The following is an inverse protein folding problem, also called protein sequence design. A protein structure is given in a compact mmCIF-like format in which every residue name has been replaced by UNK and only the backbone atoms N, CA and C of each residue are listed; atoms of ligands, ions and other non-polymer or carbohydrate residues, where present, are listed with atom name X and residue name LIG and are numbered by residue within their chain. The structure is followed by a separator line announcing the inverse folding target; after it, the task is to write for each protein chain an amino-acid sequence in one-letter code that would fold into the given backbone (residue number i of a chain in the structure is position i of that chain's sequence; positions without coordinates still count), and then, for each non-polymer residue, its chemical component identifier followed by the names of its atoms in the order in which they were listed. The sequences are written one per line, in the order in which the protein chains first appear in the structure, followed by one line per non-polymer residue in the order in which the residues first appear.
data_IF_929853559891
#
_entry.id   IF_929853559891
#
_cell.length_a   1.000
_cell.length_b   1.000
_cell.length_c   1.000
_cell.angle_alpha   90.00
_cell.angle_beta   90.00
_cell.angle_gamma   90.00
#
_symmetry.space_group_name_H-M   'P 1'
#
loop_
_entity.id
_entity.type
_entity.pdbx_description
1 polymer ?
#
# COMPACT_ATOMS: atom_id res chain seq x y z
N UNK A 1 -26.19 -27.46 -9.31
CA UNK A 1 -25.75 -27.19 -7.93
C UNK A 1 -24.83 -26.26 -8.98
N UNK A 2 -24.54 -24.55 -8.87
CA UNK A 2 -23.83 -24.07 -9.09
C UNK A 2 -22.44 -23.66 -8.08
N UNK A 3 -21.29 -24.02 -8.85
CA UNK A 3 -19.94 -24.01 -7.86
C UNK A 3 -20.07 -22.45 -7.21
N UNK A 4 -19.37 -22.65 -6.22
CA UNK A 4 -19.31 -21.06 -5.53
C UNK A 4 -18.18 -20.69 -6.27
N UNK A 5 -18.53 -19.47 -7.00
CA UNK A 5 -17.67 -18.40 -7.87
C UNK A 5 -16.39 -18.22 -6.36
N UNK A 6 -15.20 -18.57 -6.81
CA UNK A 6 -14.35 -18.27 -5.74
C UNK A 6 -13.99 -17.01 -6.18
N UNK A 7 -14.73 -15.81 -6.04
CA UNK A 7 -14.44 -14.31 -6.50
C UNK A 7 -12.90 -14.20 -5.43
N UNK A 8 -12.17 -14.43 -5.60
CA UNK A 8 -10.66 -14.46 -4.48
C UNK A 8 -10.92 -12.95 -3.61
N UNK A 9 -10.96 -12.97 -2.58
CA UNK A 9 -10.71 -12.18 -1.34
C UNK A 9 -10.17 -10.66 -2.12
N UNK A 10 -10.65 -10.05 -1.94
CA UNK A 10 -9.60 -8.41 -2.41
C UNK A 10 -8.28 -8.20 -1.79
N UNK A 11 -8.32 -8.56 -0.45
CA UNK A 11 -7.01 -8.37 0.33
C UNK A 11 -6.18 -8.15 -0.32
N UNK A 12 -5.49 -9.29 -1.10
CA UNK A 12 -4.09 -9.42 -1.24
C UNK A 12 -4.11 -8.36 -2.43
N UNK A 13 -5.18 -7.70 -2.67
CA UNK A 13 -4.71 -7.11 -4.25
C UNK A 13 -4.88 -5.35 -3.88
N UNK A 14 -4.95 -4.87 -2.59
CA UNK A 14 -5.05 -3.67 -2.26
C UNK A 14 -3.74 -3.28 -2.36
N UNK A 15 -2.80 -3.93 -1.09
CA UNK A 15 -1.33 -3.81 -1.08
C UNK A 15 -0.25 -4.19 -2.48
N UNK A 16 -0.71 -5.11 -3.29
CA UNK A 16 -0.46 -5.22 -4.45
C UNK A 16 -0.58 -4.15 -5.78
N UNK A 17 -1.75 -3.90 -5.82
CA UNK A 17 -2.37 -2.74 -6.64
C UNK A 17 -1.56 -0.98 -5.94
N UNK A 18 -0.93 -0.73 -4.59
CA UNK A 18 -0.75 0.20 -4.08
C UNK A 18 1.10 -0.05 -4.96
N UNK A 19 1.36 -1.05 -4.58
CA UNK A 19 3.16 -1.76 -4.71
C UNK A 19 3.17 -1.15 -6.43
N UNK A 20 2.21 -1.88 -7.58
CA UNK A 20 2.24 -1.81 -8.70
C UNK A 20 2.33 -0.03 -8.98
N UNK A 21 1.60 0.74 -8.14
CA UNK A 21 1.12 2.13 -8.46
C UNK A 21 2.82 2.81 -8.06
N UNK A 22 2.94 2.37 -6.99
CA UNK A 22 3.78 3.23 -7.17
C UNK A 22 5.52 2.65 -7.76
N UNK A 23 5.71 1.53 -8.13
CA UNK A 23 6.31 0.95 -9.05
C UNK A 23 6.52 1.81 -10.36
N UNK A 24 5.12 1.56 -11.24
CA UNK A 24 5.03 2.60 -11.79
C UNK A 24 5.29 4.05 -12.32
N UNK A 25 4.94 4.69 -10.96
CA UNK A 25 5.36 6.36 -10.28
C UNK A 25 6.57 6.61 -10.20
N UNK A 26 7.34 5.97 -9.55
CA UNK A 26 8.38 5.66 -9.46
C UNK A 26 9.88 5.32 -10.78
N UNK A 27 8.81 4.87 -11.52
CA UNK A 27 9.32 4.42 -12.97
C UNK A 27 9.58 5.55 -14.06
N UNK A 28 8.91 6.39 -13.76
CA UNK A 28 8.85 7.39 -14.09
C UNK A 28 9.77 8.82 -14.30
N UNK A 29 10.30 8.77 -14.96
CA UNK A 29 11.22 10.17 -15.18
C UNK A 29 10.68 11.49 -14.90
N UNK A 30 9.72 11.72 -15.67
CA UNK A 30 9.02 13.16 -15.17
C UNK A 30 8.41 13.10 -13.89
N UNK A 31 8.03 12.23 -12.85
CA UNK A 31 7.60 12.22 -12.12
C UNK A 31 8.46 12.48 -10.56
N UNK A 32 9.25 11.87 -10.64
CA UNK A 32 10.87 11.38 -9.39
C UNK A 32 11.82 11.42 -10.00
N UNK A 33 12.43 12.37 -9.01
CA UNK A 33 13.90 12.84 -9.40
C UNK A 33 14.64 11.59 -9.64
N UNK A 34 15.83 11.99 -10.17
CA UNK A 34 16.47 10.80 -10.72
C UNK A 34 17.12 9.70 -9.43
N UNK A 35 17.57 10.21 -8.73
CA UNK A 35 18.57 9.75 -6.95
C UNK A 35 17.02 8.59 -6.69
N UNK A 36 15.83 8.71 -7.05
CA UNK A 36 14.77 8.06 -6.23
C UNK A 36 13.99 6.76 -7.53
N UNK A 37 14.78 7.16 -8.93
CA UNK A 37 13.87 6.16 -9.87
C UNK A 37 14.39 4.57 -9.46
N UNK A 38 13.23 3.84 -9.77
CA UNK A 38 12.67 2.46 -9.50
C UNK A 38 13.45 1.99 -11.16
N UNK A 39 13.80 1.09 -10.94
CA UNK A 39 14.04 0.43 -12.13
C UNK A 39 13.82 -1.41 -11.56
N UNK A 40 12.41 -2.30 -13.01
CA UNK A 40 12.48 -3.39 -13.09
C UNK A 40 14.16 -4.29 -12.28
N UNK A 41 15.19 -3.94 -13.46
CA UNK A 41 16.52 -4.09 -12.63
C UNK A 41 17.12 -4.20 -11.51
N UNK A 42 16.75 -4.69 -10.52
CA UNK A 42 17.42 -4.31 -9.36
C UNK A 42 19.00 -3.56 -9.49
N UNK A 43 19.91 -3.84 -10.63
CA UNK A 43 21.29 -3.12 -10.53
C UNK A 43 20.97 -1.37 -11.02
N UNK A 44 19.88 -1.41 -11.80
CA UNK A 44 19.63 -0.35 -12.60
C UNK A 44 19.06 0.66 -10.96
N UNK A 45 18.35 -0.25 -10.81
CA UNK A 45 17.03 0.91 -9.10
C UNK A 45 18.14 1.21 -8.38
N UNK A 46 17.52 2.95 -8.10
CA UNK A 46 18.07 3.79 -7.11
C UNK A 46 17.10 3.63 -6.07
N UNK A 47 16.15 2.84 -6.25
CA UNK A 47 15.39 2.83 -4.67
C UNK A 47 14.70 0.92 -5.10
N UNK A 48 14.28 0.71 -3.89
CA UNK A 48 13.52 -0.73 -3.96
C UNK A 48 12.35 -0.14 -3.12
N UNK A 49 11.24 -1.13 -4.31
CA UNK A 49 9.84 -0.65 -3.92
C UNK A 49 9.17 -2.38 -4.00
N UNK A 50 9.29 -3.08 -2.68
CA UNK A 50 8.45 -4.55 -2.20
C UNK A 50 7.83 -4.63 -1.73
N UNK A 51 7.09 -5.85 -1.20
CA UNK A 51 6.25 -6.28 -0.04
C UNK A 51 7.21 -7.01 1.14
N UNK A 52 6.81 -6.93 2.38
CA UNK A 52 7.93 -6.79 3.23
C UNK A 52 8.64 -8.73 3.46
N UNK A 53 8.01 -9.72 2.65
CA UNK A 53 9.17 -10.68 2.66
C UNK A 53 10.19 -10.70 1.72
N UNK A 54 10.40 -9.66 1.13
CA UNK A 54 11.74 -9.80 0.18
C UNK A 54 12.79 -8.84 0.90
N UNK A 55 12.69 -8.06 2.23
CA UNK A 55 13.87 -7.31 3.04
C UNK A 55 14.17 -8.54 3.73
N UNK A 56 15.57 -8.24 3.41
CA UNK A 56 16.58 -9.43 4.37
C UNK A 56 17.01 -8.97 5.50
N UNK A 57 16.68 -8.86 6.64
CA UNK A 57 16.47 -7.97 7.85
C UNK A 57 18.36 -8.00 8.21
N UNK A 58 19.45 -8.80 7.44
CA UNK A 58 20.30 -9.18 8.10
C UNK A 58 21.76 -8.81 6.87
N UNK A 59 21.16 -8.22 6.24
CA UNK A 59 21.81 -6.91 5.34
C UNK A 59 21.79 -5.77 5.60
N UNK A 60 22.35 -5.08 5.49
CA UNK A 60 22.43 -3.61 4.97
C UNK A 60 22.28 -3.04 3.77
N UNK A 61 20.86 -2.49 3.49
CA UNK A 61 20.36 -2.39 2.35
C UNK A 61 21.22 -0.68 1.97
N UNK A 62 22.02 -1.07 1.22
CA UNK A 62 22.59 0.45 0.14
C UNK A 62 21.89 1.27 -0.44
N UNK A 63 20.58 0.82 -0.67
CA UNK A 63 19.82 1.74 -1.39
C UNK A 63 18.53 2.27 -0.21
N UNK A 64 17.94 3.17 -0.17
CA UNK A 64 16.26 3.67 0.36
C UNK A 64 15.41 2.58 -0.19
N UNK A 65 14.44 2.23 0.84
CA UNK A 65 13.35 0.98 -0.12
C UNK A 65 11.94 1.83 0.79
N UNK A 66 10.71 1.40 -0.19
CA UNK A 66 9.61 1.68 0.29
C UNK A 66 8.83 -0.14 0.36
N UNK A 67 8.33 -0.29 1.49
CA UNK A 67 7.72 -1.55 1.60
C UNK A 67 6.48 -1.18 1.69
N UNK A 68 5.45 -2.17 0.96
CA UNK A 68 3.96 -2.20 0.94
C UNK A 68 3.46 -3.49 1.85
N UNK A 69 2.68 -2.93 3.34
CA UNK A 69 2.44 -4.28 3.96
C UNK A 69 0.52 -3.90 4.05
N UNK A 70 -0.11 -4.37 4.23
CA UNK A 70 -1.37 -4.27 4.58
C UNK A 70 -1.46 -4.24 6.01
N UNK A 71 -2.40 -3.78 6.86
CA UNK A 71 -3.28 -4.21 7.84
C UNK A 71 -4.25 -4.81 8.11
N UNK A 72 -4.62 -5.37 9.61
CA UNK A 72 -5.76 -6.03 9.75
C UNK A 72 -6.86 -5.39 9.07
N UNK A 73 -8.21 -6.30 8.20
CA UNK A 73 -9.00 -5.73 7.66
C UNK A 73 -10.16 -6.14 8.93
N UNK A 74 -11.30 -5.32 8.94
CA UNK A 74 -12.59 -5.75 9.93
C UNK A 74 -13.75 -5.10 9.11
N UNK A 75 -14.70 -6.56 9.54
CA UNK A 75 -16.02 -6.29 8.74
C UNK A 75 -16.37 -4.62 9.95
N UNK A 76 -16.85 -3.73 8.55
CA UNK A 76 -17.73 -2.47 9.54
C UNK A 76 -19.14 -2.85 9.40
N UNK A 77 -19.48 -3.29 10.33
CA UNK A 77 -20.95 -3.65 10.78
C UNK A 77 -22.04 -2.29 10.71
N UNK A 78 -22.37 -2.02 9.48
CA UNK A 78 -22.99 -0.71 9.30
C UNK A 78 -24.59 -1.12 10.10
N UNK A 79 -24.89 -0.69 11.45
CA UNK A 79 -25.71 -0.60 11.78
C UNK A 79 -27.39 0.01 10.51
N UNK A 80 -27.03 0.13 9.04
CA UNK A 80 -27.86 0.37 8.46
C UNK A 80 -27.88 -1.42 7.25
N UNK A 81 -28.78 -2.49 7.94
CA UNK A 81 -28.78 -3.42 6.98
C UNK A 81 -28.01 -3.61 5.91
N UNK A 82 -27.01 -4.30 5.57
CA UNK A 82 -26.37 -4.90 4.70
C UNK A 82 -27.30 -4.78 3.62
N UNK A 83 -26.84 -3.85 2.32
CA UNK A 83 -27.75 -3.36 1.29
C UNK A 83 -27.82 -4.78 0.25
N UNK A 84 -28.74 -5.13 1.08
CA UNK A 84 -29.56 -6.99 0.31
C UNK A 84 -30.29 -6.40 -1.38
N UNK A 85 -29.63 -6.67 -2.47
CA UNK A 85 -30.21 -6.62 -3.38
C UNK A 85 -31.49 -7.87 -3.43
N UNK A 86 -32.98 -7.66 -3.23
CA UNK A 86 -33.76 -8.46 -3.56
C UNK A 86 -34.13 -8.50 -5.00
N UNK A 87 -34.18 -9.54 -5.57
CA UNK A 87 -34.94 -9.66 -7.13
C UNK A 87 -36.17 -9.28 -7.09
N UNK A 88 -36.87 -8.05 -7.19
CA UNK A 88 -38.38 -7.93 -6.94
C UNK A 88 -39.15 -9.21 -7.49
N UNK A 89 -38.92 -9.83 -8.60
CA UNK A 89 -39.96 -11.02 -8.76
C UNK A 89 -39.76 -12.02 -7.66
N UNK A 90 -38.46 -12.96 -7.46
CA UNK A 90 -38.56 -14.65 -6.88
C UNK A 90 -38.44 -13.69 -5.31
N UNK A 91 -38.08 -12.78 -4.60
CA UNK A 91 -37.51 -12.42 -3.10
C UNK A 91 -36.05 -13.14 -2.79
N UNK A 92 -35.36 -13.52 -4.15
CA UNK A 92 -33.92 -14.67 -4.04
C UNK A 92 -33.09 -13.16 -3.11
N UNK A 93 -32.11 -13.28 -2.34
CA UNK A 93 -31.06 -12.50 -2.22
C UNK A 93 -30.05 -12.85 -2.90
N UNK A 94 -30.04 -11.89 -3.90
CA UNK A 94 -28.80 -12.04 -5.02
C UNK A 94 -27.60 -11.06 -5.15
N UNK A 95 -27.21 -10.75 -3.91
CA UNK A 95 -26.16 -10.24 -3.21
C UNK A 95 -26.10 -9.71 -2.14
N UNK A 96 -25.13 -10.13 -1.79
CA UNK A 96 -24.76 -9.03 -0.08
C UNK A 96 -23.47 -8.38 0.06
N UNK A 97 -23.47 -7.25 0.25
CA UNK A 97 -22.38 -6.47 -0.03
C UNK A 97 -22.22 -6.35 1.50
N UNK A 98 -21.00 -6.98 1.91
CA UNK A 98 -20.41 -6.02 3.36
C UNK A 98 -19.47 -5.26 3.14
N UNK A 99 -19.10 -4.05 3.95
CA UNK A 99 -17.87 -3.04 4.06
C UNK A 99 -17.21 -3.67 5.09
N UNK A 100 -15.74 -3.58 4.45
CA UNK A 100 -14.74 -3.38 5.06
C UNK A 100 -13.73 -2.45 5.45
N UNK A 101 -13.37 -2.29 6.55
CA UNK A 101 -12.07 -1.14 7.31
C UNK A 101 -10.95 -1.91 7.31
N UNK A 102 -9.80 -1.49 6.85
CA UNK A 102 -8.76 -1.75 6.68
C UNK A 102 -7.45 -0.86 6.21
N UNK A 103 -6.38 -1.09 6.17
CA UNK A 103 -5.34 -0.05 6.18
C UNK A 103 -4.86 -1.08 4.91
N UNK A 104 -3.27 -0.13 4.70
CA UNK A 104 -1.98 -0.20 4.20
C UNK A 104 -1.14 0.66 4.79
N UNK A 105 -0.32 0.11 5.63
CA UNK A 105 1.40 0.80 6.41
C UNK A 105 2.42 0.54 4.71
N UNK A 106 2.86 1.61 4.63
CA UNK A 106 3.83 2.02 3.94
C UNK A 106 5.20 2.68 4.71
N UNK A 107 6.34 1.50 5.11
CA UNK A 107 7.24 2.07 5.69
C UNK A 107 8.77 2.07 4.59
N UNK A 108 9.08 3.33 4.78
CA UNK A 108 9.96 4.21 4.13
C UNK A 108 11.09 4.14 4.72
N UNK A 109 11.92 3.15 4.09
CA UNK A 109 14.04 3.36 5.09
C UNK A 109 15.22 3.65 4.19
N UNK A 110 15.67 4.42 4.56
CA UNK A 110 16.91 4.95 4.49
C UNK A 110 17.89 4.78 5.26
N UNK A 111 19.64 5.39 5.03
CA UNK A 111 20.52 5.56 5.72
C UNK A 111 20.27 7.00 6.23
N UNK A 112 19.59 7.92 5.99
CA UNK A 112 19.70 9.43 6.63
C UNK A 112 17.58 9.51 7.09
N UNK A 113 17.63 9.83 8.09
CA UNK A 113 16.26 10.37 8.82
C UNK A 113 15.63 10.89 7.61
N UNK A 114 16.21 12.32 7.45
CA UNK A 114 15.94 13.33 6.53
C UNK A 114 15.28 12.67 5.17
N UNK A 115 15.80 11.67 4.30
CA UNK A 115 15.46 11.16 3.29
C UNK A 115 14.39 9.93 3.37
N UNK A 116 14.54 9.28 4.10
CA UNK A 116 12.99 8.42 4.92
C UNK A 116 11.81 9.41 4.39
N UNK A 117 12.25 10.44 5.42
CA UNK A 117 10.50 11.30 5.83
C UNK A 117 10.57 12.00 4.24
N UNK A 118 11.36 12.41 3.27
CA UNK A 118 10.98 12.77 1.78
C UNK A 118 10.58 12.22 1.02
N UNK A 119 10.62 10.92 1.44
CA UNK A 119 10.53 9.56 0.42
C UNK A 119 8.93 9.71 1.16
N UNK A 120 8.77 9.41 2.18
CA UNK A 120 7.10 9.59 2.73
C UNK A 120 6.40 10.58 2.37
N UNK A 121 6.94 11.84 2.33
CA UNK A 121 5.84 12.89 1.92
C UNK A 121 5.64 12.81 0.03
N UNK A 122 6.84 12.60 -0.39
CA UNK A 122 6.73 12.10 -1.79
C UNK A 122 5.50 11.14 -1.97
N UNK A 123 5.65 10.33 -1.80
CA UNK A 123 4.57 9.06 -1.85
C UNK A 123 3.21 9.41 -0.93
N UNK A 124 3.03 10.26 -0.06
CA UNK A 124 1.70 10.75 0.55
C UNK A 124 1.44 11.79 -0.58
N UNK A 125 1.68 12.81 -1.58
CA UNK A 125 1.64 13.49 -2.09
C UNK A 125 0.95 12.79 -3.45
N UNK A 126 1.76 11.57 -3.83
CA UNK A 126 1.36 11.14 -4.97
C UNK A 126 0.32 10.02 -4.87
N UNK A 127 0.45 9.52 -3.58
CA UNK A 127 -0.85 8.83 -3.26
C UNK A 127 -2.29 10.01 -2.95
N UNK A 128 -2.37 10.68 -2.62
CA UNK A 128 -3.69 11.85 -2.47
C UNK A 128 -3.79 12.32 -3.68
N UNK A 129 -3.02 13.11 -4.14
CA UNK A 129 -3.38 13.63 -5.52
C UNK A 129 -3.78 12.48 -6.88
N UNK A 130 -3.80 11.45 -6.71
CA UNK A 130 -4.03 10.25 -7.39
C UNK A 130 -5.23 9.38 -7.29
N UNK A 131 -6.00 9.69 -5.92
CA UNK A 131 -6.40 8.73 -4.92
C UNK A 131 -7.74 8.61 -5.89
N UNK A 132 -8.33 9.26 -6.65
CA UNK A 132 -9.39 9.01 -7.16
C UNK A 132 -9.04 7.87 -8.72
N UNK A 133 -7.87 8.19 -9.20
CA UNK A 133 -7.46 7.21 -10.28
C UNK A 133 -7.70 5.89 -9.32
N UNK A 134 -6.73 5.56 -8.22
CA UNK A 134 -6.06 4.39 -8.03
C UNK A 134 -7.59 3.76 -7.57
N UNK A 135 -8.82 4.64 -6.42
CA UNK A 135 -9.83 3.92 -6.61
C UNK A 135 -10.59 3.53 -7.54
N UNK A 136 -10.33 4.13 -8.71
CA UNK A 136 -11.16 3.65 -10.01
C UNK A 136 -10.13 2.19 -10.62
N UNK A 137 -9.22 1.95 -10.14
CA UNK A 137 -8.35 0.93 -11.10
C UNK A 137 -8.38 -0.10 -9.79
N UNK A 138 -8.15 0.34 -8.80
CA UNK A 138 -9.16 -1.09 -7.40
C UNK A 138 -10.27 -0.99 -7.27
N UNK A 139 -11.18 -1.34 -8.57
CA UNK A 139 -12.51 -0.92 -8.59
C UNK A 139 -13.39 -1.63 -7.20
N UNK A 140 -12.68 -2.01 -6.25
CA UNK A 140 -13.65 -2.76 -5.15
C UNK A 140 -13.10 -1.86 -3.69
N UNK A 141 -11.66 -0.79 -3.74
CA UNK A 141 -11.91 -0.14 -3.53
C UNK A 141 -12.77 1.51 -3.24
N UNK A 142 -13.90 1.90 -2.25
CA UNK A 142 -14.77 2.73 -2.64
C UNK A 142 -13.81 3.98 -2.25
N UNK A 143 -13.04 4.28 -1.06
CA UNK A 143 -12.01 5.49 -0.55
C UNK A 143 -10.84 4.84 -0.13
N UNK A 144 -10.11 5.95 -0.39
CA UNK A 144 -8.61 5.47 -0.01
C UNK A 144 -8.36 7.02 1.07
N UNK A 145 -7.97 6.95 2.35
CA UNK A 145 -7.80 7.77 3.11
C UNK A 145 -6.53 8.03 3.91
N UNK A 146 -5.77 9.28 3.74
CA UNK A 146 -4.90 9.40 4.56
C UNK A 146 -4.55 9.74 5.90
N UNK A 147 -3.94 8.82 6.81
CA UNK A 147 -4.13 8.94 8.21
C UNK A 147 -3.00 9.50 8.50
N UNK A 148 -1.40 9.51 8.40
CA UNK A 148 -0.54 10.25 8.45
C UNK A 148 0.41 9.84 8.32
N UNK A 149 1.76 10.29 8.34
CA UNK A 149 3.18 9.96 8.57
C UNK A 149 3.78 9.54 10.22
N UNK A 150 4.20 8.90 10.87
CA UNK A 150 4.59 8.20 11.54
C UNK A 150 5.91 9.33 11.79
N UNK A 151 6.51 9.54 13.28
CA UNK A 151 7.68 9.86 13.68
C UNK A 151 9.13 8.79 12.20
N UNK A 152 10.39 9.66 12.49
CA UNK A 152 11.56 8.59 12.27
C UNK A 152 11.50 7.89 13.16
N UNK A 153 11.50 6.54 13.16
CA UNK A 153 12.37 5.81 14.18
C UNK A 153 13.82 4.74 13.78
N UNK A 154 15.08 5.23 14.49
CA UNK A 154 16.20 4.58 14.12
C UNK A 154 16.21 3.35 14.16
N UNK A 155 16.45 2.36 13.50
CA UNK A 155 17.07 0.96 13.44
C UNK A 155 18.11 0.65 13.95
N UNK A 156 18.55 0.12 15.27
CA UNK A 156 20.00 0.12 15.85
C UNK A 156 20.06 -1.14 15.63
N UNK A 157 21.22 -1.55 15.45
CA UNK A 157 22.25 -3.17 15.55
C UNK A 157 23.50 -3.13 15.92
N UNK A 158 23.70 -3.87 17.05
CA UNK A 158 25.04 -3.79 17.23
C UNK A 158 25.34 -2.21 18.03
N UNK A 159 24.63 -1.36 18.61
CA UNK A 159 24.71 -0.51 19.20
C UNK A 159 25.16 0.98 18.43
N UNK A 160 25.12 0.62 17.04
CA UNK A 160 24.90 1.53 15.98
C UNK A 160 23.79 2.07 15.62
N UNK A 161 23.42 2.45 14.59
CA UNK A 161 22.24 3.37 14.03
C UNK A 161 22.72 2.80 12.81
N UNK A 162 21.63 1.72 12.10
CA UNK A 162 22.06 1.00 10.79
C UNK A 162 20.76 1.39 9.73
N UNK A 163 19.51 2.07 10.21
CA UNK A 163 18.40 2.85 9.37
C UNK A 163 17.52 3.91 9.83
N UNK A 164 17.06 4.60 8.95
CA UNK A 164 15.91 4.66 9.77
C UNK A 164 14.83 4.75 9.25
N UNK A 165 13.63 4.53 9.73
CA UNK A 165 12.85 4.02 9.08
C UNK A 165 10.95 5.37 9.77
N UNK A 166 10.30 5.41 8.81
CA UNK A 166 9.09 6.12 8.88
C UNK A 166 8.13 5.28 8.21
N UNK A 167 7.17 5.49 8.65
CA UNK A 167 5.62 4.43 8.27
C UNK A 167 4.84 5.51 7.96
N UNK A 168 3.94 5.53 6.88
CA UNK A 168 2.59 6.24 5.99
C UNK A 168 1.85 5.17 6.27
N UNK A 169 0.28 5.33 6.95
CA UNK A 169 -0.47 4.75 6.98
C UNK A 169 -1.80 5.29 6.46
N UNK A 170 -2.73 4.38 5.45
CA UNK A 170 -3.74 4.49 4.73
C UNK A 170 -4.81 3.55 5.17
#
# INVERSE_FOLDING_TARGET
MATPSTAGFPLPTISEGILSYLQFAFGNPEIIPPQYRWDEDDRASRIRICAPFVIDNEKPMSAPYIVVERTAFTFANSILDNLKSKDPITGVETQRVDWMNGGVNITFGSGAATEASNLANIVAILLQSNRHEICATLRFVRSLQYVGIGPEIPIVKYAEVHRWETTLQL
#
